data_IF_694340111462
#
_entry.id   IF_694340111462
#
_cell.length_a   1.000
_cell.length_b   1.000
_cell.length_c   1.000
_cell.angle_alpha   90.00
_cell.angle_beta   90.00
_cell.angle_gamma   90.00
#
_symmetry.space_group_name_H-M   'P 1'
#
loop_
_entity.id
_entity.type
_entity.pdbx_description
1 polymer ?
#
# COMPACT_ATOMS: atom_id res chain seq x y z
N UNK A 1 -19.61 -3.74 -19.86
CA UNK A 1 -20.01 -3.36 -18.98
C UNK A 1 -18.94 -2.32 -17.96
N UNK A 2 -19.81 -1.23 -17.59
CA UNK A 2 -18.72 -0.52 -17.32
C UNK A 2 -19.25 -0.54 -15.76
N UNK A 3 -17.61 -0.19 -15.38
CA UNK A 3 -17.22 0.15 -13.79
C UNK A 3 -16.69 1.11 -13.43
N UNK A 4 -17.11 2.03 -12.05
CA UNK A 4 -16.62 3.42 -11.95
C UNK A 4 -15.82 3.14 -10.67
N UNK A 5 -14.41 3.03 -10.79
CA UNK A 5 -13.55 3.36 -9.77
C UNK A 5 -13.82 4.65 -8.86
N UNK A 6 -14.36 4.41 -7.73
CA UNK A 6 -14.51 5.92 -7.34
C UNK A 6 -13.93 6.07 -5.96
N UNK A 7 -12.97 6.66 -5.32
CA UNK A 7 -12.02 6.88 -4.33
C UNK A 7 -12.43 8.67 -3.63
N UNK A 8 -12.20 8.82 -2.55
CA UNK A 8 -12.42 9.82 -1.71
C UNK A 8 -10.97 11.52 -2.05
N UNK A 9 -10.15 10.31 -2.53
CA UNK A 9 -8.31 11.19 -2.63
C UNK A 9 -8.37 11.71 -3.54
N UNK A 10 -7.10 12.60 -4.02
CA UNK A 10 -7.23 13.33 -4.73
C UNK A 10 -5.26 13.32 -5.07
N UNK A 11 -4.76 12.65 -4.26
CA UNK A 11 -3.16 12.53 -4.13
C UNK A 11 -3.21 10.92 -4.60
N UNK A 12 -1.80 10.59 -5.57
CA UNK A 12 -1.31 9.41 -5.64
C UNK A 12 -0.90 8.52 -4.36
N UNK A 13 -1.39 7.36 -3.86
CA UNK A 13 -0.94 6.36 -2.69
C UNK A 13 -0.58 5.25 -3.21
N UNK A 14 -0.78 4.31 -2.05
CA UNK A 14 -1.26 2.73 -2.44
C UNK A 14 -2.63 2.50 -2.58
N UNK A 15 -3.10 2.68 -2.26
CA UNK A 15 -4.70 2.58 -2.48
C UNK A 15 -4.76 2.79 -4.25
N UNK A 16 -4.20 4.11 -4.71
CA UNK A 16 -5.05 4.75 -5.98
C UNK A 16 -3.64 3.91 -6.67
N UNK A 17 -2.64 3.07 -6.80
CA UNK A 17 -1.69 2.85 -7.07
C UNK A 17 -2.72 0.69 -7.21
N UNK A 18 -3.08 0.56 -6.35
CA UNK A 18 -3.96 -0.51 -6.45
C UNK A 18 -5.54 -0.61 -7.38
N UNK A 19 -6.28 0.83 -7.44
CA UNK A 19 -6.81 1.11 -8.58
C UNK A 19 -6.49 1.01 -9.69
N UNK A 20 -5.20 1.92 -10.05
CA UNK A 20 -4.31 1.57 -11.23
C UNK A 20 -4.49 0.63 -11.74
N UNK A 21 -3.45 -0.28 -10.94
CA UNK A 21 -3.34 -2.00 -11.54
C UNK A 21 -4.55 -2.59 -11.90
N UNK A 22 -5.80 -2.61 -11.16
CA UNK A 22 -6.97 -3.62 -11.46
C UNK A 22 -7.40 -2.56 -12.85
N UNK A 23 -7.40 -1.52 -13.31
CA UNK A 23 -7.66 -0.72 -14.49
C UNK A 23 -6.74 -1.51 -15.41
N UNK A 24 -5.85 -1.70 -15.25
CA UNK A 24 -4.54 -2.23 -16.35
C UNK A 24 -4.67 -3.43 -16.06
N UNK A 25 -5.12 -3.99 -15.65
CA UNK A 25 -5.32 -5.71 -15.75
C UNK A 25 -7.15 -5.97 -16.50
N UNK A 26 -7.54 -5.14 -16.82
CA UNK A 26 -9.04 -5.43 -17.71
C UNK A 26 -8.68 -4.50 -19.33
N UNK A 27 -7.24 -3.92 -19.10
CA UNK A 27 -7.59 -2.80 -19.98
C UNK A 27 -7.63 -3.25 -21.71
N UNK A 28 -7.12 -4.72 -21.89
CA UNK A 28 -7.60 -5.45 -22.89
C UNK A 28 -9.02 -6.69 -22.91
N UNK A 29 -10.22 -5.84 -22.50
CA UNK A 29 -10.93 -6.52 -22.33
C UNK A 29 -12.16 -5.84 -22.45
N UNK A 30 -12.37 -5.87 -24.04
CA UNK A 30 -13.41 -5.64 -24.48
C UNK A 30 -15.00 -5.32 -23.96
N UNK A 31 -15.26 -6.38 -22.92
CA UNK A 31 -16.09 -6.50 -22.30
C UNK A 31 -16.74 -5.53 -21.29
N UNK A 32 -15.14 -4.77 -20.65
CA UNK A 32 -15.49 -3.99 -19.32
C UNK A 32 -14.29 -2.81 -19.56
N UNK A 33 -15.21 -2.09 -19.55
CA UNK A 33 -14.96 -0.95 -19.46
C UNK A 33 -14.57 0.16 -18.29
N UNK A 34 -13.14 0.15 -17.74
CA UNK A 34 -13.33 1.02 -16.30
C UNK A 34 -12.91 2.54 -16.61
N UNK A 35 -13.44 3.11 -15.42
CA UNK A 35 -12.93 4.77 -15.11
C UNK A 35 -12.41 4.97 -13.90
N UNK A 36 -11.86 5.81 -13.88
CA UNK A 36 -11.22 6.31 -12.06
C UNK A 36 -11.91 7.73 -11.92
N UNK A 37 -12.23 7.65 -10.95
CA UNK A 37 -13.34 8.67 -10.32
C UNK A 37 -12.79 9.47 -8.85
N UNK A 38 -12.62 10.38 -8.82
CA UNK A 38 -12.28 11.31 -7.73
C UNK A 38 -12.04 13.06 -7.67
N UNK A 39 -11.94 13.59 -6.50
CA UNK A 39 -11.61 14.84 -6.61
C UNK A 39 -10.75 15.34 -7.33
N UNK A 40 -10.42 16.36 -8.19
CA UNK A 40 -9.03 16.69 -9.00
C UNK A 40 -8.52 16.50 -7.74
N UNK A 41 -7.03 17.01 -8.61
CA UNK A 41 -5.79 17.27 -7.63
C UNK A 41 -3.88 16.69 -8.45
N UNK A 42 -3.62 16.21 -7.85
CA UNK A 42 -2.02 15.66 -8.11
C UNK A 42 -2.40 14.20 -8.84
N UNK A 43 -3.36 13.78 -8.24
CA UNK A 43 -3.45 12.46 -9.22
C UNK A 43 -3.69 12.48 -10.41
N UNK A 44 -4.35 13.51 -11.22
CA UNK A 44 -4.73 13.71 -12.96
C UNK A 44 -3.12 13.27 -12.95
N UNK A 45 -1.85 14.18 -13.18
CA UNK A 45 -0.78 13.43 -13.95
C UNK A 45 -0.64 12.28 -13.58
N UNK A 46 -0.63 11.52 -12.53
CA UNK A 46 -0.40 9.98 -13.00
C UNK A 46 -1.15 9.27 -13.13
N UNK A 47 -2.34 9.40 -13.81
CA UNK A 47 -3.51 9.30 -14.21
C UNK A 47 -3.35 8.63 -15.39
N UNK A 48 -2.85 10.44 -16.20
CA UNK A 48 -2.54 10.69 -17.70
C UNK A 48 -0.85 9.66 -18.16
N UNK A 49 -0.24 10.04 -16.94
CA UNK A 49 1.10 8.63 -17.48
C UNK A 49 0.72 7.00 -17.64
N UNK A 50 -0.16 7.19 -17.13
CA UNK A 50 -0.33 5.68 -17.33
C UNK A 50 -1.40 5.00 -17.74
N UNK A 51 -2.13 6.58 -19.19
CA UNK A 51 -3.30 6.49 -19.98
C UNK A 51 -4.13 6.12 -19.77
N UNK A 52 -5.15 6.35 -17.92
CA UNK A 52 -6.23 5.71 -17.35
C UNK A 52 -7.35 7.15 -17.43
N UNK A 53 -8.51 6.34 -18.31
CA UNK A 53 -9.51 7.58 -18.29
C UNK A 53 -10.19 8.12 -16.93
N UNK A 54 -10.05 9.06 -16.45
CA UNK A 54 -10.13 10.15 -15.38
C UNK A 54 -11.37 10.75 -15.41
N UNK A 55 -12.27 10.70 -14.54
CA UNK A 55 -13.74 11.50 -14.33
C UNK A 55 -13.25 12.39 -13.16
N UNK A 56 -12.88 13.48 -13.19
CA UNK A 56 -12.97 14.33 -12.60
C UNK A 56 -14.03 14.87 -11.36
N UNK A 57 -14.40 15.00 -10.22
CA UNK A 57 -14.81 16.06 -9.32
C UNK A 57 -14.60 16.94 -8.81
N UNK A 58 -15.72 17.95 -8.88
CA UNK A 58 -15.24 19.30 -8.09
C UNK A 58 -14.72 18.73 -6.22
N UNK A 59 -15.30 17.59 -5.84
CA UNK A 59 -15.35 17.57 -4.79
C UNK A 59 -16.44 16.32 -4.14
N UNK A 60 -16.42 15.67 -3.43
CA UNK A 60 -16.63 13.97 -3.25
C UNK A 60 -18.42 14.53 -2.22
N UNK A 61 -19.54 14.84 -2.96
CA UNK A 61 -20.59 14.92 -2.70
C UNK A 61 -21.60 14.72 -3.28
N UNK A 62 -22.76 14.14 -2.80
CA UNK A 62 -24.01 13.58 -3.63
C UNK A 62 -24.10 14.02 -5.03
N UNK A 63 -24.16 15.58 -5.19
CA UNK A 63 -24.30 16.33 -6.59
C UNK A 63 -23.19 15.45 -7.74
N UNK A 64 -21.81 15.65 -7.47
CA UNK A 64 -21.14 15.13 -8.36
C UNK A 64 -21.03 14.12 -8.65
N UNK A 65 -21.25 13.07 -7.55
CA UNK A 65 -21.39 11.77 -7.78
C UNK A 65 -22.55 11.07 -8.70
N UNK A 66 -23.25 12.29 -8.15
CA UNK A 66 -24.64 11.96 -9.27
C UNK A 66 -24.41 11.90 -10.42
N UNK A 67 -24.06 13.54 -10.63
CA UNK A 67 -23.56 13.86 -11.89
C UNK A 67 -22.61 12.73 -13.01
N UNK A 68 -21.93 12.44 -12.38
CA UNK A 68 -20.93 11.51 -13.02
C UNK A 68 -21.55 10.16 -12.88
N UNK A 69 -22.30 9.66 -12.16
CA UNK A 69 -23.10 8.42 -12.49
C UNK A 69 -24.10 8.24 -13.60
N UNK A 70 -25.00 9.78 -13.73
CA UNK A 70 -25.59 10.06 -14.94
C UNK A 70 -24.84 10.26 -16.42
N UNK A 71 -23.82 10.59 -16.61
CA UNK A 71 -22.63 10.59 -17.55
C UNK A 71 -22.15 9.64 -18.02
N UNK A 72 -21.39 8.75 -16.79
CA UNK A 72 -20.97 7.42 -17.45
C UNK A 72 -22.07 6.36 -17.51
N UNK A 73 -22.67 6.06 -17.14
CA UNK A 73 -24.05 4.98 -16.86
C UNK A 73 -23.05 3.85 -16.30
N UNK A 74 -22.68 3.64 -15.13
CA UNK A 74 -22.35 2.53 -14.23
C UNK A 74 -22.97 1.34 -14.23
N UNK A 75 -22.47 0.27 -14.36
CA UNK A 75 -23.21 -0.97 -14.24
C UNK A 75 -22.73 -1.72 -12.51
N UNK A 76 -21.08 -0.98 -12.08
CA UNK A 76 -21.00 -1.11 -10.77
C UNK A 76 -20.06 0.08 -10.68
N UNK A 77 -20.25 0.63 -9.20
CA UNK A 77 -19.65 1.65 -8.30
C UNK A 77 -18.84 1.01 -7.34
N UNK A 78 -17.27 0.45 -7.95
CA UNK A 78 -16.34 -0.32 -6.99
C UNK A 78 -15.70 0.95 -6.29
N UNK A 79 -16.01 1.38 -4.84
CA UNK A 79 -15.43 2.32 -4.02
C UNK A 79 -14.06 2.13 -3.16
N UNK A 80 -13.13 2.99 -3.35
CA UNK A 80 -11.90 2.29 -2.82
C UNK A 80 -11.72 2.50 -1.39
N UNK A 81 -12.61 3.13 -0.53
CA UNK A 81 -12.06 3.67 0.77
C UNK A 81 -13.84 3.78 1.61
N UNK A 82 -13.28 4.06 2.63
CA UNK A 82 -15.08 4.25 3.67
C UNK A 82 -15.80 5.13 3.52
N UNK A 83 -14.92 6.37 3.35
CA UNK A 83 -16.08 7.87 3.06
C UNK A 83 -16.62 7.28 1.49
N UNK A 84 -15.62 7.37 -0.03
CA UNK A 84 -16.35 6.88 -0.65
C UNK A 84 -17.33 5.72 -0.81
N UNK A 85 -16.96 4.65 -0.41
CA UNK A 85 -18.24 3.50 0.02
C UNK A 85 -19.50 3.94 0.62
N UNK A 86 -19.16 4.90 1.99
CA UNK A 86 -20.73 5.05 2.32
C UNK A 86 -21.43 6.48 1.44
N UNK A 87 -20.80 7.12 0.45
CA UNK A 87 -21.26 7.91 -0.74
C UNK A 87 -22.09 7.35 -2.19
N UNK A 88 -21.21 6.40 -2.19
CA UNK A 88 -21.61 5.58 -3.45
C UNK A 88 -23.02 4.37 -2.86
N UNK A 89 -23.34 4.12 -1.95
CA UNK A 89 -24.21 3.35 -1.24
C UNK A 89 -25.49 4.33 -1.51
N UNK A 90 -25.77 5.73 -1.44
CA UNK A 90 -26.46 5.87 -1.85
C UNK A 90 -27.25 5.92 -3.15
N UNK A 91 -26.45 5.11 -3.94
CA UNK A 91 -26.56 5.20 -5.77
C UNK A 91 -26.96 3.38 -5.58
N UNK A 92 -27.54 2.79 -5.00
CA UNK A 92 -27.33 1.29 -5.08
C UNK A 92 -28.45 0.85 -5.80
N UNK A 93 -29.65 1.72 -5.83
CA UNK A 93 -30.72 1.68 -6.79
C UNK A 93 -31.09 1.70 -7.81
N UNK A 94 -29.69 2.21 -8.78
CA UNK A 94 -28.58 2.80 -9.57
C UNK A 94 -27.93 1.55 -10.45
N UNK A 95 -26.84 1.38 -9.69
CA UNK A 95 -25.92 1.05 -9.68
C UNK A 95 -25.34 -0.02 -8.73
N UNK A 96 -24.75 -1.31 -8.82
CA UNK A 96 -24.63 -2.38 -7.85
C UNK A 96 -22.72 -1.89 -7.32
N UNK A 97 -23.03 -2.04 -6.10
CA UNK A 97 -21.70 -1.19 -5.10
C UNK A 97 -20.98 -2.38 -4.32
N UNK A 98 -19.48 -2.01 -4.77
CA UNK A 98 -18.83 -2.99 -4.02
C UNK A 98 -17.86 -2.02 -3.15
N UNK A 99 -17.28 -2.42 -2.34
CA UNK A 99 -16.82 -1.56 -1.42
C UNK A 99 -15.51 -2.10 -1.46
N UNK A 100 -14.09 -1.55 -1.35
CA UNK A 100 -13.29 -2.19 -1.03
C UNK A 100 -11.77 -1.40 0.06
N UNK A 101 -11.83 -1.69 1.11
CA UNK A 101 -11.25 -1.44 2.02
C UNK A 101 -9.64 -1.63 2.18
N UNK A 102 -8.81 -0.47 1.77
CA UNK A 102 -7.57 -0.66 1.91
C UNK A 102 -6.69 0.40 3.40
N UNK A 103 -7.56 -0.32 3.88
CA UNK A 103 -6.97 -0.02 5.89
C UNK A 103 -7.91 0.77 6.46
N UNK A 104 -7.94 -0.12 7.97
CA UNK A 104 -8.70 -0.09 8.90
C UNK A 104 -8.64 1.36 9.97
N UNK A 105 -8.53 1.85 9.51
CA UNK A 105 -7.83 3.18 10.65
C UNK A 105 -8.87 3.29 12.26
N UNK A 106 -7.73 3.94 13.21
CA UNK A 106 -8.60 3.40 14.81
C UNK A 106 -9.98 3.91 14.68
N UNK A 107 -10.87 4.48 14.14
CA UNK A 107 -12.41 5.16 14.00
C UNK A 107 -12.79 4.14 13.30
N UNK A 108 -12.57 3.08 12.83
CA UNK A 108 -13.27 1.99 12.45
C UNK A 108 -13.11 0.59 13.24
N UNK A 109 -12.20 0.48 14.09
CA UNK A 109 -12.07 -0.69 15.41
C UNK A 109 -12.79 -0.34 16.66
N UNK A 110 -13.14 1.39 16.96
CA UNK A 110 -14.01 1.55 18.20
C UNK A 110 -15.61 1.82 17.69
N UNK A 111 -16.44 1.87 18.38
CA UNK A 111 -17.84 2.33 18.23
C UNK A 111 -17.80 3.90 17.80
N UNK A 112 -17.72 4.48 16.84
CA UNK A 112 -17.30 5.98 16.39
C UNK A 112 -18.62 6.16 15.00
N UNK A 113 -18.55 7.50 14.50
CA UNK A 113 -19.49 8.15 14.15
C UNK A 113 -19.04 7.02 12.57
N UNK A 114 -18.16 6.73 12.10
CA UNK A 114 -17.28 6.38 11.02
C UNK A 114 -17.88 5.10 10.99
N UNK A 115 -17.42 4.46 12.03
CA UNK A 115 -18.12 3.18 12.03
C UNK A 115 -19.27 2.56 11.64
N UNK A 116 -20.40 3.45 12.36
CA UNK A 116 -21.66 3.29 12.52
C UNK A 116 -22.41 3.57 11.47
N UNK A 117 -22.07 4.54 10.61
CA UNK A 117 -22.25 5.14 8.67
C UNK A 117 -21.48 4.33 7.73
N UNK A 118 -20.65 3.53 8.06
CA UNK A 118 -19.94 2.76 7.06
C UNK A 118 -21.10 0.86 7.43
N UNK A 119 -21.35 0.76 8.55
CA UNK A 119 -22.27 -0.50 8.82
C UNK A 119 -23.81 0.24 8.30
N UNK A 120 -24.17 1.05 8.73
CA UNK A 120 -25.28 1.13 7.62
C UNK A 120 -25.73 1.13 6.27
N UNK A 121 -24.32 2.11 5.50
CA UNK A 121 -23.88 1.90 4.34
C UNK A 121 -23.64 0.73 3.65
N UNK A 122 -23.44 0.05 4.18
CA UNK A 122 -23.39 -2.05 4.05
C UNK A 122 -24.44 -2.47 3.70
N UNK A 123 -25.62 -2.24 3.96
CA UNK A 123 -27.27 -2.36 4.00
C UNK A 123 -26.70 -2.84 2.64
N UNK A 124 -26.28 -1.35 1.81
CA UNK A 124 -26.71 -1.51 0.10
C UNK A 124 -25.17 -1.50 -0.56
N UNK A 125 -24.21 -2.03 -0.05
CA UNK A 125 -23.47 -3.29 -1.10
C UNK A 125 -23.63 -4.77 -1.23
N UNK A 126 -23.28 -4.84 -2.68
CA UNK A 126 -22.92 -6.18 -2.98
C UNK A 126 -22.05 -6.91 -2.20
N UNK A 127 -21.14 -6.62 -1.96
CA UNK A 127 -19.96 -7.39 -1.37
C UNK A 127 -18.91 -6.04 -0.76
N UNK A 128 -18.02 -7.04 0.10
CA UNK A 128 -16.62 -5.61 0.49
C UNK A 128 -15.54 -6.61 0.74
N UNK A 129 -14.60 -6.18 -0.19
CA UNK A 129 -13.36 -6.46 -0.23
C UNK A 129 -12.30 -5.71 1.38
N UNK A 130 -11.64 -6.30 1.89
CA UNK A 130 -10.54 -6.13 2.86
C UNK A 130 -9.27 -6.20 2.49
N UNK A 131 -8.31 -5.70 2.23
CA UNK A 131 -6.70 -5.95 1.93
C UNK A 131 -6.07 -6.98 2.94
N UNK A 132 -6.37 -7.04 4.12
CA UNK A 132 -5.83 -8.11 4.80
C UNK A 132 -7.08 -8.67 6.17
N UNK A 133 -6.81 -9.64 6.48
CA UNK A 133 -7.88 -10.68 7.33
C UNK A 133 -7.58 -10.15 8.83
N UNK A 134 -6.95 -9.56 9.17
CA UNK A 134 -6.82 -8.52 10.75
C UNK A 134 -7.50 -7.32 10.24
N UNK A 135 -7.36 -6.82 9.31
CA UNK A 135 -8.16 -5.32 9.12
C UNK A 135 -9.65 -5.35 8.85
N UNK A 136 -9.94 -6.71 8.72
CA UNK A 136 -11.60 -7.09 8.16
C UNK A 136 -11.77 -7.44 9.81
N UNK A 137 -11.21 -8.04 10.58
CA UNK A 137 -11.71 -8.74 12.10
C UNK A 137 -11.26 -7.65 12.71
N UNK A 138 -10.67 -6.65 12.70
CA UNK A 138 -10.50 -5.72 13.20
C UNK A 138 -11.78 -4.27 13.62
N UNK A 139 -12.66 -4.45 12.32
CA UNK A 139 -13.74 -3.96 11.88
C UNK A 139 -14.73 -4.10 13.46
N UNK A 140 -15.03 -2.99 14.09
CA UNK A 140 -16.15 -3.08 15.15
C UNK A 140 -17.63 -3.32 14.99
N UNK A 141 -18.24 -3.50 13.93
CA UNK A 141 -18.84 -4.37 13.60
C UNK A 141 -18.78 -5.56 12.79
N UNK A 142 -17.59 -6.59 12.48
CA UNK A 142 -17.22 -7.52 11.99
C UNK A 142 -18.43 -8.37 11.82
N UNK A 143 -19.16 -8.69 12.88
CA UNK A 143 -19.96 -10.11 12.96
C UNK A 143 -21.54 -9.44 11.93
N UNK A 144 -21.54 -8.58 11.50
CA UNK A 144 -23.19 -8.16 11.08
C UNK A 144 -22.12 -7.81 9.56
N UNK A 145 -21.11 -7.46 9.32
CA UNK A 145 -20.45 -7.72 7.39
C UNK A 145 -20.07 -9.31 6.56
N UNK A 146 -19.26 -10.13 7.71
CA UNK A 146 -18.66 -11.25 7.57
C UNK A 146 -19.40 -11.89 6.53
N UNK A 147 -20.40 -11.90 6.47
CA UNK A 147 -21.22 -12.83 4.96
C UNK A 147 -21.10 -12.38 3.79
N UNK A 148 -20.98 -10.97 3.79
CA UNK A 148 -20.70 -10.23 2.33
C UNK A 148 -19.46 -9.86 2.59
N UNK A 149 -18.43 -10.15 3.12
CA UNK A 149 -16.99 -9.53 3.09
C UNK A 149 -16.12 -10.73 2.67
N UNK A 150 -14.97 -10.80 2.38
CA UNK A 150 -13.77 -11.25 1.81
C UNK A 150 -12.23 -10.79 1.97
N UNK A 151 -11.74 -11.49 2.03
CA UNK A 151 -9.97 -10.39 1.85
C UNK A 151 -9.46 -10.56 0.79
N UNK A 152 -9.31 -10.09 0.20
CA UNK A 152 -8.53 -9.11 -1.32
C UNK A 152 -7.19 -8.97 -1.01
N UNK A 153 -6.03 -9.70 -0.69
CA UNK A 153 -5.03 -8.91 -0.59
C UNK A 153 -3.94 -8.32 -1.89
N UNK A 154 -3.81 -7.14 -1.43
CA UNK A 154 -3.02 -6.71 -3.25
C UNK A 154 -2.06 -6.95 -3.44
N UNK A 155 -2.25 -7.31 -4.96
CA UNK A 155 -0.81 -8.31 -5.57
C UNK A 155 -0.17 -6.71 -6.23
N UNK A 156 1.11 -7.03 -7.02
CA UNK A 156 1.78 -6.24 -7.50
C UNK A 156 2.39 -7.03 -9.12
N UNK A 157 2.70 -6.39 -9.93
CA UNK A 157 3.19 -7.34 -11.54
C UNK A 157 4.58 -7.03 -11.36
N UNK A 158 4.94 -8.33 -10.77
CA UNK A 158 6.17 -8.86 -10.97
C UNK A 158 7.45 -8.12 -11.85
N UNK A 159 6.80 -8.63 -12.94
CA UNK A 159 7.61 -8.09 -14.32
C UNK A 159 8.07 -7.20 -14.47
N UNK A 160 6.85 -6.06 -14.86
CA UNK A 160 6.78 -4.53 -14.69
C UNK A 160 8.08 -4.28 -13.17
N UNK A 161 7.99 -4.69 -12.10
CA UNK A 161 8.93 -4.36 -11.30
C UNK A 161 10.37 -4.65 -11.80
N UNK A 162 10.38 -5.56 -12.21
CA UNK A 162 12.14 -6.22 -12.47
C UNK A 162 12.20 -5.30 -13.93
N UNK A 163 11.54 -5.39 -14.68
CA UNK A 163 12.08 -4.64 -15.79
C UNK A 163 12.11 -2.86 -15.23
N UNK A 164 11.28 -2.21 -14.36
CA UNK A 164 12.09 -0.90 -13.88
C UNK A 164 13.07 -1.12 -13.11
N UNK A 165 13.31 -1.72 -12.36
CA UNK A 165 14.35 -2.20 -11.21
C UNK A 165 15.72 -1.86 -12.37
N UNK A 166 15.57 -2.16 -13.44
CA UNK A 166 16.77 -2.62 -14.35
C UNK A 166 16.68 -1.07 -15.19
N UNK A 167 15.75 -0.29 -15.22
CA UNK A 167 15.63 1.11 -16.14
C UNK A 167 16.98 1.76 -15.76
N UNK A 168 16.97 1.98 -14.24
CA UNK A 168 17.95 2.80 -13.02
C UNK A 168 19.13 2.12 -12.81
N UNK A 169 20.55 2.49 -13.14
CA UNK A 169 21.36 2.25 -12.86
C UNK A 169 21.79 2.42 -11.25
N UNK A 170 21.72 2.19 -10.30
CA UNK A 170 22.11 2.92 -9.09
C UNK A 170 23.51 2.10 -8.57
N UNK A 171 24.69 3.35 -8.57
CA UNK A 171 25.94 2.44 -8.28
C UNK A 171 25.96 2.59 -7.39
N UNK A 172 25.23 3.34 -6.08
CA UNK A 172 25.45 3.30 -4.42
C UNK A 172 24.20 1.82 -4.00
N UNK A 173 25.25 1.27 -3.31
CA UNK A 173 24.77 0.01 -2.86
C UNK A 173 23.86 0.52 -0.97
N UNK A 174 22.98 0.37 -0.75
CA UNK A 174 21.97 0.40 0.48
C UNK A 174 22.41 -1.51 1.28
N UNK A 175 22.62 -1.00 3.06
CA UNK A 175 22.28 -2.12 3.59
C UNK A 175 20.80 -2.23 3.83
N UNK A 176 20.46 -1.30 3.96
CA UNK A 176 18.59 -0.47 4.65
C UNK A 176 17.92 0.02 3.67
N UNK A 177 16.56 -0.18 3.38
CA UNK A 177 15.92 0.74 2.39
C UNK A 177 14.65 0.89 3.11
N UNK A 178 14.12 2.13 3.00
CA UNK A 178 12.43 2.24 3.70
C UNK A 178 12.09 3.28 2.35
N UNK A 179 10.90 2.51 2.18
CA UNK A 179 9.81 3.78 1.38
C UNK A 179 8.71 3.55 1.07
N UNK A 180 8.32 5.54 1.62
CA UNK A 180 6.46 5.38 2.02
C UNK A 180 6.95 6.99 2.39
N UNK A 181 5.44 7.98 2.68
CA UNK A 181 5.46 8.75 2.48
C UNK A 181 6.17 8.99 4.40
N UNK A 182 6.69 10.74 4.33
CA UNK A 182 7.10 10.68 5.66
C UNK A 182 6.06 11.40 6.75
N UNK A 183 5.02 10.72 7.15
CA UNK A 183 4.32 11.02 8.20
C UNK A 183 4.66 10.46 9.36
N UNK A 184 3.67 10.90 10.31
CA UNK A 184 3.89 10.29 11.74
C UNK A 184 3.06 9.06 11.53
N UNK A 185 2.22 8.47 10.54
CA UNK A 185 1.56 7.04 10.47
C UNK A 185 2.70 6.25 9.96
N UNK A 186 3.75 6.85 9.34
CA UNK A 186 4.52 6.32 9.07
C UNK A 186 6.25 6.26 9.73
N UNK A 187 5.98 6.85 10.67
CA UNK A 187 6.92 6.65 12.06
C UNK A 187 8.35 6.60 11.48
N UNK A 188 9.23 7.88 10.57
CA UNK A 188 10.35 7.86 10.31
C UNK A 188 11.30 8.54 11.45
N UNK A 189 10.73 8.69 11.96
CA UNK A 189 11.95 9.28 12.80
C UNK A 189 12.14 8.20 13.65
N UNK A 190 11.06 7.21 14.34
CA UNK A 190 11.61 5.79 14.82
C UNK A 190 12.70 5.03 14.34
N UNK A 191 12.77 5.17 12.50
CA UNK A 191 13.11 4.72 11.77
C UNK A 191 14.54 4.90 11.80
N UNK A 192 14.66 6.29 11.24
CA UNK A 192 16.52 6.97 11.53
C UNK A 192 16.72 6.46 12.98
N UNK A 193 16.09 7.19 14.19
CA UNK A 193 16.68 6.57 15.71
C UNK A 193 16.94 5.11 15.43
N UNK A 194 16.64 3.67 15.04
CA UNK A 194 17.24 2.76 14.97
C UNK A 194 18.07 2.43 14.54
N UNK A 195 18.35 3.08 13.13
CA UNK A 195 19.38 2.67 12.42
C UNK A 195 20.72 4.27 12.61
N UNK A 196 20.29 5.08 13.47
CA UNK A 196 21.60 5.57 14.18
C UNK A 196 22.10 4.35 14.88
N UNK A 197 21.38 3.72 15.41
CA UNK A 197 22.07 2.40 16.93
C UNK A 197 22.88 1.02 15.25
N UNK A 198 22.42 0.99 14.14
CA UNK A 198 22.58 -0.05 13.74
C UNK A 198 24.17 0.81 12.89
N UNK A 199 24.28 2.00 13.05
CA UNK A 199 25.29 2.43 12.35
C UNK A 199 26.49 2.62 13.55
N UNK A 200 25.81 2.79 15.04
CA UNK A 200 27.24 2.85 15.87
C UNK A 200 27.75 1.32 16.03
N UNK A 201 26.83 0.21 15.81
CA UNK A 201 27.86 -1.13 15.55
C UNK A 201 28.20 -1.48 14.05
N UNK A 202 27.70 -0.81 13.07
CA UNK A 202 27.92 -0.97 12.07
C UNK A 202 28.56 0.09 11.17
N UNK A 203 29.90 0.78 11.50
CA UNK A 203 29.94 2.22 10.97
C UNK A 203 29.93 2.69 9.39
N UNK A 204 29.83 1.61 8.82
CA UNK A 204 30.18 2.03 7.45
C UNK A 204 28.37 1.31 6.67
N UNK A 205 27.36 1.08 7.69
CA UNK A 205 25.83 1.05 6.81
C UNK A 205 25.35 1.74 6.74
N UNK A 206 24.51 1.88 5.70
CA UNK A 206 23.97 2.80 4.86
C UNK A 206 21.99 2.18 4.82
N UNK A 207 21.79 3.59 4.77
CA UNK A 207 20.19 3.62 4.54
C UNK A 207 19.98 4.48 3.39
N UNK A 208 18.90 4.20 2.88
CA UNK A 208 18.15 4.66 1.91
C UNK A 208 16.61 5.10 2.32
N UNK A 209 16.64 6.50 1.89
CA UNK A 209 14.90 6.59 2.67
C UNK A 209 14.31 7.68 1.36
N UNK A 210 13.24 6.77 0.87
CA UNK A 210 12.53 7.19 -0.35
C UNK A 210 11.40 7.87 -0.21
N UNK A 211 10.79 9.00 -0.45
CA UNK A 211 9.61 9.35 0.08
C UNK A 211 9.63 11.16 0.08
N UNK A 212 8.19 11.12 0.16
CA UNK A 212 8.26 12.65 1.01
C UNK A 212 7.18 12.83 1.78
N UNK A 213 6.84 13.98 2.52
CA UNK A 213 5.62 14.21 3.75
C UNK A 213 6.03 15.63 4.71
N UNK A 214 5.18 15.36 5.39
CA UNK A 214 5.84 16.94 6.49
C UNK A 214 6.49 15.99 7.53
N UNK A 215 6.67 15.28 7.60
CA UNK A 215 8.10 14.83 8.28
C UNK A 215 9.72 14.98 7.84
N UNK A 216 9.47 15.48 6.79
CA UNK A 216 10.67 15.05 5.75
C UNK A 216 11.61 16.25 6.29
N UNK A 217 11.37 17.62 6.85
CA UNK A 217 12.41 18.22 7.31
C UNK A 217 12.96 17.94 8.84
N UNK A 218 12.33 17.35 9.94
CA UNK A 218 12.67 16.52 11.22
C UNK A 218 13.45 15.67 10.75
N UNK A 219 13.18 14.70 9.64
CA UNK A 219 14.29 13.63 9.69
C UNK A 219 15.45 14.04 8.92
N UNK A 220 15.42 15.27 8.10
CA UNK A 220 16.64 15.91 7.93
C UNK A 220 17.34 16.37 8.98
N UNK A 221 16.89 16.78 9.73
CA UNK A 221 17.40 17.99 10.74
C UNK A 221 17.45 16.68 11.88
N UNK A 222 16.94 15.55 12.02
CA UNK A 222 17.65 14.59 12.80
C UNK A 222 18.61 14.14 12.45
N UNK A 223 19.34 13.69 11.11
CA UNK A 223 20.41 12.88 10.27
C UNK A 223 21.71 13.80 10.56
N UNK A 224 21.31 15.60 10.30
CA UNK A 224 22.26 16.61 10.39
C UNK A 224 22.70 16.93 11.86
N UNK A 225 21.95 16.90 12.94
CA UNK A 225 22.36 16.90 14.27
C UNK A 225 22.76 15.67 14.80
N UNK A 226 23.30 14.70 14.14
CA UNK A 226 23.76 13.35 14.51
C UNK A 226 24.95 12.99 13.88
N UNK A 227 24.71 13.80 12.77
CA UNK A 227 25.87 13.73 11.99
C UNK A 227 26.04 12.08 11.10
N UNK A 228 24.55 12.18 11.01
CA UNK A 228 24.61 10.97 9.97
C UNK A 228 24.80 11.15 8.33
N UNK A 229 25.05 12.04 7.76
CA UNK A 229 24.75 11.90 6.51
C UNK A 229 25.66 11.51 5.37
N UNK A 230 26.82 10.79 6.03
CA UNK A 230 27.53 9.81 5.30
C UNK A 230 26.45 8.36 5.14
N UNK A 231 25.69 8.26 5.88
CA UNK A 231 25.04 6.57 6.68
C UNK A 231 23.62 6.99 6.07
N UNK A 232 22.94 8.11 6.59
CA UNK A 232 21.60 8.10 5.90
C UNK A 232 21.15 8.90 4.37
N UNK A 233 21.00 8.94 3.67
CA UNK A 233 20.42 9.38 2.26
C UNK A 233 19.19 9.29 2.08
N UNK A 234 18.59 10.49 2.31
CA UNK A 234 17.14 11.10 2.45
C UNK A 234 17.28 11.96 0.96
N UNK A 235 16.42 10.37 -0.11
CA UNK A 235 16.87 10.82 -1.82
C UNK A 235 15.42 11.77 -2.05
N UNK A 236 14.27 11.64 -1.33
CA UNK A 236 12.96 12.34 -1.62
C UNK A 236 12.05 11.59 -2.49
N UNK A 237 11.14 11.84 -3.11
CA UNK A 237 10.50 11.54 -4.00
C UNK A 237 10.96 10.57 -4.95
N UNK A 238 11.07 9.49 -5.36
CA UNK A 238 11.07 8.63 -6.63
C UNK A 238 9.98 8.02 -7.09
N UNK A 239 9.79 8.36 -8.66
CA UNK A 239 8.57 7.89 -9.18
C UNK A 239 9.12 6.18 -9.53
N UNK A 240 10.27 5.62 -9.61
CA UNK A 240 10.73 4.93 -10.30
C UNK A 240 11.57 4.46 -8.82
N UNK A 241 11.10 3.59 -8.00
CA UNK A 241 12.25 3.21 -6.24
C UNK A 241 12.87 1.62 -6.57
N UNK A 242 12.80 0.98 -7.64
CA UNK A 242 12.89 -0.37 -8.06
C UNK A 242 14.20 -0.36 -8.43
N UNK A 243 14.90 0.30 -8.66
CA UNK A 243 16.82 0.30 -8.78
C UNK A 243 17.09 0.70 -7.55
N UNK A 244 16.38 1.48 -6.28
CA UNK A 244 17.04 1.60 -5.14
C UNK A 244 16.61 0.31 -4.30
N UNK A 245 15.58 -0.25 -4.00
CA UNK A 245 15.19 -1.55 -3.23
C UNK A 245 15.85 -2.75 -4.38
N UNK A 246 15.99 -3.00 -5.20
CA UNK A 246 16.93 -3.84 -5.95
C UNK A 246 18.33 -4.05 -5.47
N UNK A 247 19.01 -3.08 -4.74
CA UNK A 247 20.54 -2.50 -4.79
C UNK A 247 20.52 -2.14 -3.05
N UNK A 248 19.33 -2.50 -2.49
CA UNK A 248 19.62 -2.26 -0.82
C UNK A 248 19.23 -3.90 -0.21
N UNK A 249 20.06 -4.57 0.93
CA UNK A 249 19.44 -5.37 1.18
C UNK A 249 18.15 -5.72 1.96
N UNK A 250 18.06 -5.48 3.08
CA UNK A 250 16.72 -5.09 3.61
C UNK A 250 15.65 -4.10 3.21
N UNK A 251 14.57 -4.18 3.51
CA UNK A 251 13.60 -2.92 3.35
C UNK A 251 13.39 -3.09 5.21
N UNK A 252 13.26 -1.93 5.82
CA UNK A 252 12.70 -2.00 7.02
C UNK A 252 11.81 -0.60 6.93
N UNK A 253 10.18 -1.37 7.47
CA UNK A 253 9.46 -0.27 8.03
C UNK A 253 8.85 -0.16 9.54
N UNK A 254 8.36 1.04 9.61
CA UNK A 254 8.01 1.68 11.10
C UNK A 254 7.12 2.38 11.66
N UNK A 255 5.71 1.57 10.33
CA UNK A 255 4.76 2.08 10.35
C UNK A 255 3.78 1.72 11.71
N UNK A 256 2.83 2.88 12.22
CA UNK A 256 1.94 2.69 13.51
C UNK A 256 1.05 2.11 13.25
N UNK A 257 0.30 2.37 11.38
CA UNK A 257 -0.34 1.67 11.04
C UNK A 257 -0.55 1.89 9.84
N UNK A 258 -0.70 0.22 8.64
CA UNK A 258 -0.54 -0.21 7.28
C UNK A 258 -1.85 -1.35 7.25
N UNK A 259 -2.78 -1.08 5.85
CA UNK A 259 -3.14 -2.09 5.43
C UNK A 259 -2.34 -3.01 4.56
N UNK A 260 -2.03 -3.28 3.47
CA UNK A 260 -0.72 -4.30 3.15
C UNK A 260 -0.10 -3.17 2.22
N UNK A 261 0.76 -3.01 2.74
CA UNK A 261 1.68 -1.91 1.58
C UNK A 261 2.33 -2.37 0.65
N UNK A 262 2.22 -1.59 -0.15
CA UNK A 262 2.75 -2.08 -1.91
C UNK A 262 3.72 -1.87 -1.83
N UNK A 263 4.54 -1.13 -1.52
CA UNK A 263 6.19 -1.03 -0.89
C UNK A 263 6.54 -2.53 -0.78
N UNK A 264 6.20 -3.19 0.40
CA UNK A 264 6.54 -4.18 0.99
C UNK A 264 6.08 -5.70 -0.22
N UNK A 265 5.13 -5.08 -0.41
CA UNK A 265 4.96 -6.26 -1.29
C UNK A 265 6.13 -6.14 -2.95
N UNK A 266 6.31 -4.99 -3.25
CA UNK A 266 7.53 -4.30 -4.19
C UNK A 266 8.40 -4.77 -4.41
N UNK A 267 8.99 -5.04 -2.46
CA UNK A 267 10.60 -5.46 -2.09
C UNK A 267 10.17 -6.94 -2.11
N UNK A 268 9.52 -7.24 -1.65
CA UNK A 268 9.32 -8.86 -1.69
C UNK A 268 9.49 -9.68 -3.04
N UNK A 269 9.31 -8.73 -4.23
CA UNK A 269 9.26 -9.24 -5.52
C UNK A 269 10.58 -8.93 -5.65
N UNK A 270 11.22 -8.33 -5.55
CA UNK A 270 13.28 -8.40 -5.45
C UNK A 270 13.65 -8.88 -4.82
N UNK A 271 13.33 -9.84 -3.90
CA UNK A 271 13.61 -10.57 -2.81
C UNK A 271 14.20 -10.22 -1.67
N UNK A 272 14.15 -8.81 -1.40
CA UNK A 272 14.08 -7.94 -0.03
C UNK A 272 13.27 -8.83 1.75
N UNK A 273 14.10 -9.43 2.19
CA UNK A 273 13.89 -9.35 3.62
C UNK A 273 12.88 -8.13 3.95
N UNK A 274 11.83 -8.32 4.91
CA UNK A 274 11.41 -6.98 5.47
C UNK A 274 11.55 -7.25 7.26
N UNK A 275 11.96 -6.00 7.57
CA UNK A 275 12.05 -5.57 8.98
C UNK A 275 11.13 -4.98 9.59
N UNK A 276 9.85 -4.80 10.48
CA UNK A 276 9.03 -4.20 10.49
C UNK A 276 8.13 -4.29 11.73
N UNK A 277 7.38 -3.01 12.30
CA UNK A 277 6.87 -2.97 13.20
C UNK A 277 5.06 -3.97 12.57
N UNK A 278 4.72 -4.80 13.65
CA UNK A 278 3.31 -5.21 13.28
C UNK A 278 2.16 -4.89 13.07
N UNK A 279 2.09 -4.41 12.14
CA UNK A 279 0.98 -3.60 11.75
C UNK A 279 -0.13 -4.86 10.81
N UNK A 280 -1.32 -4.56 10.33
CA UNK A 280 -2.25 -5.06 10.08
C UNK A 280 -1.69 -6.02 8.72
N UNK A 281 -1.61 -5.05 7.63
CA UNK A 281 -1.05 -6.41 6.52
C UNK A 281 0.37 -7.11 6.94
N UNK A 282 1.65 -6.31 7.68
CA UNK A 282 2.81 -6.61 7.65
C UNK A 282 2.59 -8.30 8.16
N UNK A 283 1.60 -8.36 9.37
CA UNK A 283 1.11 -9.76 9.93
C UNK A 283 0.97 -10.79 8.95
N UNK A 284 0.05 -10.49 8.34
CA UNK A 284 -0.12 -11.56 7.04
C UNK A 284 0.97 -11.65 5.97
N UNK A 285 1.77 -11.00 5.85
CA UNK A 285 2.89 -10.71 4.66
C UNK A 285 4.12 -11.98 5.58
N UNK A 286 4.10 -11.23 6.39
CA UNK A 286 5.94 -11.57 7.37
C UNK A 286 5.66 -13.09 7.97
N UNK A 287 6.48 -14.00 7.90
CA UNK A 287 6.47 -15.17 8.24
C UNK A 287 8.10 -14.80 9.37
N UNK A 288 7.77 -14.59 10.49
CA UNK A 288 8.93 -14.54 11.12
C UNK A 288 10.03 -15.67 10.82
N UNK A 289 11.13 -14.87 11.04
CA UNK A 289 12.05 -15.48 10.63
C UNK A 289 12.60 -16.06 9.25
N UNK A 290 11.32 -16.09 8.50
CA UNK A 290 11.47 -16.75 7.42
C UNK A 290 11.60 -16.23 6.25
N UNK A 291 11.42 -14.85 5.75
CA UNK A 291 11.13 -13.87 5.23
C UNK A 291 10.85 -12.28 5.68
N UNK A 292 11.67 -12.19 7.06
CA UNK A 292 10.84 -10.76 7.91
C UNK A 292 11.01 -11.30 9.16
N UNK A 293 10.94 -9.51 9.50
CA UNK A 293 10.85 -9.89 10.91
C UNK A 293 9.89 -9.14 11.68
N UNK A 294 8.98 -9.17 12.65
CA UNK A 294 8.17 -8.37 13.13
C UNK A 294 7.94 -8.03 14.56
N UNK A 295 8.74 -6.81 14.96
CA UNK A 295 8.65 -6.45 16.34
C UNK A 295 8.04 -5.11 16.69
N UNK A 296 7.54 -4.32 17.85
CA UNK A 296 7.40 -3.35 18.33
C UNK A 296 8.59 -3.15 19.07
N UNK A 297 9.37 -3.75 19.51
CA UNK A 297 10.01 -3.65 20.18
C UNK A 297 11.64 -2.96 19.61
N UNK A 298 12.04 -2.16 19.55
CA UNK A 298 13.47 -1.31 18.57
C UNK A 298 14.52 -2.25 18.76
N UNK A 299 14.86 -2.44 20.15
CA UNK A 299 16.09 -3.48 20.29
C UNK A 299 16.28 -4.81 19.52
N UNK A 300 15.09 -5.60 19.02
CA UNK A 300 15.02 -6.58 18.72
C UNK A 300 14.79 -6.23 17.28
N UNK A 301 14.55 -5.15 16.35
CA UNK A 301 14.09 -4.51 15.34
C UNK A 301 16.13 -4.52 15.12
N UNK A 302 16.62 -3.63 15.71
CA UNK A 302 18.40 -3.31 15.60
C UNK A 302 18.52 -4.43 15.75
N UNK A 303 18.56 -5.66 16.34
CA UNK A 303 19.66 -6.92 16.92
C UNK A 303 19.40 -7.26 15.79
N UNK A 304 18.11 -7.61 14.78
CA UNK A 304 18.34 -8.46 13.81
C UNK A 304 18.41 -7.84 12.18
N UNK A 305 18.20 -6.49 12.66
CA UNK A 305 19.41 -5.70 11.06
C UNK A 305 20.44 -5.98 11.46
N UNK A 306 21.32 -6.23 12.50
CA UNK A 306 22.81 -6.11 12.46
C UNK A 306 23.00 -7.84 12.57
N UNK A 307 22.47 -8.37 12.87
CA UNK A 307 22.29 -10.38 13.10
C UNK A 307 22.29 -10.35 11.28
N UNK A 308 21.31 -9.94 10.32
CA UNK A 308 21.52 -9.97 8.93
C UNK A 308 22.03 -9.36 7.93
N UNK A 309 22.74 -8.13 8.20
CA UNK A 309 24.01 -7.45 7.77
C UNK A 309 25.32 -8.15 8.24
N UNK A 310 25.47 -8.81 9.16
CA UNK A 310 26.69 -10.49 9.84
C UNK A 310 26.96 -10.93 8.98
N UNK A 311 25.54 -11.75 8.78
CA UNK A 311 25.42 -13.28 7.91
C UNK A 311 24.71 -13.14 6.86
N UNK A 312 25.55 -13.20 5.88
CA UNK A 312 25.57 -13.19 4.07
C UNK A 312 24.66 -14.58 4.16
N UNK A 313 24.45 -15.55 4.78
CA UNK A 313 23.83 -16.56 4.38
C UNK A 313 22.77 -16.73 4.80
N UNK A 314 22.72 -16.42 6.27
CA UNK A 314 21.19 -16.15 6.47
C UNK A 314 20.35 -15.22 5.61
N UNK A 315 20.79 -13.82 5.59
CA UNK A 315 20.61 -12.90 4.87
C UNK A 315 20.00 -13.48 3.21
N UNK A 316 20.86 -14.25 2.18
CA UNK A 316 20.23 -15.09 1.11
C UNK A 316 19.75 -16.14 1.67
N UNK A 317 19.46 -16.72 2.41
CA UNK A 317 18.07 -17.61 2.47
C UNK A 317 17.20 -17.15 3.17
N UNK A 318 17.04 -15.94 3.65
CA UNK A 318 15.74 -15.26 3.92
C UNK A 318 14.82 -14.74 2.70
N UNK A 319 16.22 -13.78 1.93
CA UNK A 319 16.00 -13.57 0.44
C UNK A 319 14.92 -14.42 -0.34
N UNK A 320 16.03 -15.74 -0.36
CA UNK A 320 14.79 -16.74 -1.65
C UNK A 320 13.85 -16.83 -1.02
N UNK A 321 13.22 -16.91 0.76
CA UNK A 321 12.23 -17.33 0.75
C UNK A 321 10.99 -16.16 0.59
N UNK A 322 11.85 -14.79 0.98
CA UNK A 322 10.94 -13.95 0.25
C UNK A 322 10.28 -13.86 -0.66
N UNK A 323 11.10 -14.18 -1.75
CA UNK A 323 11.06 -14.54 -3.24
C UNK A 323 10.03 -15.14 -3.63
N UNK A 324 10.21 -16.79 -2.95
CA UNK A 324 9.43 -17.94 -3.12
C UNK A 324 7.77 -17.27 -2.74
N UNK A 325 8.09 -16.76 -0.91
CA UNK A 325 6.44 -16.04 -0.41
C UNK A 325 5.82 -15.19 -1.97
N UNK A 326 6.44 -13.98 -2.65
CA UNK A 326 5.81 -12.94 -3.44
C UNK A 326 5.12 -13.73 -4.59
N UNK A 327 6.17 -14.83 -4.82
CA UNK A 327 5.53 -15.70 -6.38
C UNK A 327 4.09 -15.96 -5.76
N UNK A 328 3.70 -16.70 -4.75
CA UNK A 328 2.14 -16.89 -3.98
C UNK A 328 1.55 -16.04 -4.11
N UNK A 329 2.16 -14.66 -3.15
CA UNK A 329 0.94 -13.42 -2.92
C UNK A 329 0.57 -12.91 -4.36
N UNK A 330 1.30 -12.72 -5.22
CA UNK A 330 1.82 -11.80 -6.37
C UNK A 330 1.28 -12.35 -7.44
N UNK A 331 -0.06 -13.22 -7.29
CA UNK A 331 -1.09 -13.95 -8.40
C UNK A 331 -2.14 -12.95 -8.96
N UNK A 332 -0.89 -12.17 -10.29
CA UNK A 332 -2.38 -11.25 -11.14
C UNK A 332 -3.98 -12.10 -11.45
N UNK A 333 -3.61 -13.49 -11.77
CA UNK A 333 -4.41 -14.26 -12.26
C UNK A 333 -5.55 -14.72 -11.50
N UNK A 334 -5.23 -14.84 -9.96
CA UNK A 334 -6.42 -15.61 -9.04
C UNK A 334 -6.90 -13.56 -8.63
N UNK A 335 -6.37 -12.55 -8.82
CA UNK A 335 -6.72 -11.96 -8.49
C UNK A 335 -7.57 -11.44 -8.75
N UNK A 336 -7.60 -11.23 -10.08
CA UNK A 336 -8.52 -11.39 -11.56
C UNK A 336 -9.66 -11.77 -11.39
N UNK A 337 -9.40 -12.97 -11.44
CA UNK A 337 -10.26 -14.46 -10.69
C UNK A 337 -11.38 -13.96 -10.04
N UNK A 338 -10.73 -13.48 -8.84
CA UNK A 338 -11.84 -12.87 -7.50
C UNK A 338 -12.62 -11.68 -8.16
N UNK A 339 -11.68 -11.24 -8.48
CA UNK A 339 -13.00 -9.82 -9.46
C UNK A 339 -13.86 -9.77 -10.25
N UNK A 340 -13.56 -11.05 -10.58
CA UNK A 340 -14.74 -11.39 -11.74
C UNK A 340 -15.87 -12.32 -11.53
N UNK A 341 -15.65 -13.20 -9.98
CA UNK A 341 -16.76 -13.46 -9.36
C UNK A 341 -17.47 -12.62 -8.62
N UNK A 342 -17.49 -11.09 -8.59
CA UNK A 342 -17.92 -9.69 -8.63
C UNK A 342 -18.12 -8.75 -9.41
N UNK A 343 -17.82 -8.81 -10.60
CA UNK A 343 -17.90 -8.27 -11.62
C UNK A 343 -19.10 -8.86 -12.33
N UNK A 344 -19.29 -10.17 -12.57
CA UNK A 344 -20.40 -10.95 -12.95
C UNK A 344 -21.56 -10.45 -12.76
#
# INVERSE_FOLDING_TARGET
MRILHLLSTNSFSGAENVVCQIIDMYKDNEDIDMIYCSPKGSIEEKLSEKNITFLPLKNLKYKEIKDAINSYNPNIIHAHDVKASIYASLFSKKCRIISHIHGNSIAMRKMSLKSLLFLFASKNFSHIFWVSDSSLKDYKFYNKIYKKSSVLVNVVNKEEILKKSNEIKIKQKFDVIYVGRLTELKDPLRLVNIFSSVVKKIPNSKLAIIGNGNMYDEVDNFIKNNKLEKNIYLLGFQSNPYGYIKNSKIMMLTSIYEGTPMCALEAMCLGKPIISTPTDGMIDLIKQDINGFLSNNDNELLEKIIELLKNEDKLLKMSENTEKLSAKINDINKYKKILNNYYK
#
